data_IF_092234925632
#
_entry.id   IF_092234925632
#
_cell.length_a   1.000
_cell.length_b   1.000
_cell.length_c   1.000
_cell.angle_alpha   90.00
_cell.angle_beta   90.00
_cell.angle_gamma   90.00
#
_symmetry.space_group_name_H-M   'P 1'
#
loop_
_entity.id
_entity.type
_entity.pdbx_description
1 polymer ?
#
# COMPACT_ATOMS: atom_id res chain seq x y z
N UNK A 1 10.96 -16.97 7.63
CA UNK A 1 9.93 -15.98 7.02
C UNK A 1 9.67 -14.36 7.62
N UNK A 2 10.08 -14.07 8.90
CA UNK A 2 10.14 -12.85 9.84
C UNK A 2 11.37 -12.21 9.88
N UNK A 3 12.50 -12.50 9.06
CA UNK A 3 13.55 -11.57 8.75
C UNK A 3 13.31 -11.35 7.51
N UNK A 4 12.13 -11.33 6.48
CA UNK A 4 12.13 -10.90 5.15
C UNK A 4 11.26 -10.04 5.26
N UNK A 5 10.43 -10.07 6.02
CA UNK A 5 9.61 -9.25 6.27
C UNK A 5 10.69 -8.03 6.77
N UNK A 6 11.21 -7.98 7.87
CA UNK A 6 11.92 -7.08 8.46
C UNK A 6 12.38 -5.93 7.83
N UNK A 7 13.46 -6.62 7.20
CA UNK A 7 14.39 -6.29 6.55
C UNK A 7 13.97 -5.94 5.00
N UNK A 8 12.51 -6.45 4.23
CA UNK A 8 11.86 -5.47 3.54
C UNK A 8 11.20 -3.73 3.73
N UNK A 9 10.75 -4.36 5.47
CA UNK A 9 10.25 -3.17 6.14
C UNK A 9 11.21 -2.04 5.93
N UNK A 10 12.72 -2.54 6.65
CA UNK A 10 13.75 -1.59 6.66
C UNK A 10 14.21 -0.88 5.33
N UNK A 11 14.14 -1.40 4.12
CA UNK A 11 14.62 -1.27 3.15
C UNK A 11 13.91 -0.31 2.47
N UNK A 12 12.31 -0.36 2.69
CA UNK A 12 11.49 0.38 2.17
C UNK A 12 10.87 1.87 2.76
N UNK A 13 11.23 1.44 3.90
CA UNK A 13 10.41 2.40 4.81
C UNK A 13 12.01 3.74 5.56
N UNK A 14 11.33 4.98 5.50
CA UNK A 14 12.52 5.75 5.60
C UNK A 14 12.76 6.15 7.09
N UNK A 15 11.76 5.69 7.92
CA UNK A 15 11.55 5.53 9.45
C UNK A 15 11.33 4.08 9.95
N UNK A 16 11.82 3.37 10.38
CA UNK A 16 10.90 2.10 10.81
C UNK A 16 11.10 2.22 12.14
N UNK A 17 10.20 1.34 12.79
CA UNK A 17 9.78 1.37 14.58
C UNK A 17 10.86 0.85 14.82
N UNK A 18 11.24 1.38 16.47
CA UNK A 18 12.59 0.77 16.93
C UNK A 18 12.53 -0.39 17.46
N UNK A 19 11.04 -1.14 17.70
CA UNK A 19 10.69 -2.60 17.90
C UNK A 19 10.45 -3.05 17.19
N UNK A 20 10.99 -3.22 15.56
CA UNK A 20 10.89 -3.29 14.38
C UNK A 20 11.73 -4.92 14.66
N UNK A 21 11.10 -5.91 14.90
CA UNK A 21 12.39 -7.40 15.23
C UNK A 21 11.54 -8.71 14.83
N UNK A 22 12.56 -9.68 14.44
CA UNK A 22 12.32 -10.96 14.01
C UNK A 22 13.29 -12.25 15.00
N UNK A 23 12.18 -13.27 14.76
CA UNK A 23 12.96 -14.38 15.54
C UNK A 23 12.33 -15.41 14.99
N UNK A 24 13.06 -16.78 15.18
CA UNK A 24 12.35 -18.37 14.33
C UNK A 24 12.53 -18.97 16.28
N UNK A 25 10.94 -19.19 16.01
CA UNK A 25 10.38 -20.00 17.71
C UNK A 25 10.98 -21.59 16.88
N UNK A 26 9.83 -22.20 18.55
CA UNK A 26 10.39 -23.84 18.22
C UNK A 26 9.06 -24.19 16.91
N UNK A 27 9.83 -25.28 16.42
CA UNK A 27 9.08 -26.41 15.12
C UNK A 27 9.37 -24.87 13.94
N UNK A 28 10.06 -24.29 14.07
CA UNK A 28 10.41 -23.24 12.91
C UNK A 28 9.60 -22.15 12.16
N UNK A 29 9.03 -22.04 13.19
CA UNK A 29 7.78 -21.04 13.64
C UNK A 29 8.69 -19.75 13.17
N UNK A 30 8.60 -18.89 12.63
CA UNK A 30 9.10 -17.65 12.21
C UNK A 30 7.74 -16.52 13.05
N UNK A 31 8.59 -15.65 13.56
CA UNK A 31 7.84 -14.27 13.96
C UNK A 31 8.35 -12.96 13.58
N UNK A 32 7.49 -12.15 13.14
CA UNK A 32 8.24 -10.38 13.55
C UNK A 32 7.11 -10.14 14.26
N UNK A 33 7.90 -8.63 15.17
CA UNK A 33 7.07 -8.07 15.88
C UNK A 33 7.52 -6.31 15.52
N UNK A 34 6.51 -5.34 16.26
CA UNK A 34 6.82 -3.89 15.70
C UNK A 34 5.76 -3.39 16.76
N UNK A 35 5.74 -2.02 17.20
CA UNK A 35 4.80 -1.45 18.02
C UNK A 35 3.60 -1.59 17.47
N UNK A 36 2.75 -1.70 18.45
CA UNK A 36 1.14 -1.59 17.52
C UNK A 36 1.16 -0.15 17.49
N UNK A 37 0.97 0.35 16.08
CA UNK A 37 0.68 1.80 15.70
C UNK A 37 -0.56 1.94 15.57
N UNK A 38 -1.13 2.43 16.96
CA UNK A 38 -3.27 2.81 16.55
C UNK A 38 -3.21 4.02 16.47
N UNK A 39 -2.02 4.71 15.74
CA UNK A 39 -2.40 5.68 14.80
C UNK A 39 -3.23 5.19 13.48
N UNK A 40 -3.97 4.67 13.24
CA UNK A 40 -5.08 4.67 11.88
C UNK A 40 -5.57 5.53 11.27
N UNK A 41 -4.50 6.63 11.02
CA UNK A 41 -5.02 7.76 10.70
C UNK A 41 -4.86 7.66 9.06
N UNK A 42 -6.01 7.66 8.60
CA UNK A 42 -5.82 7.38 7.16
C UNK A 42 -6.28 9.30 6.67
N UNK A 43 -5.77 9.10 5.42
CA UNK A 43 -6.48 10.28 5.02
C UNK A 43 -7.77 10.52 4.48
N UNK A 44 -8.40 11.49 4.67
CA UNK A 44 -9.91 11.78 4.14
C UNK A 44 -10.18 11.95 2.74
N UNK A 45 -9.64 11.50 1.90
CA UNK A 45 -9.53 11.64 0.64
C UNK A 45 -10.68 12.67 0.08
N UNK A 46 -12.13 12.40 0.20
CA UNK A 46 -13.66 12.24 0.25
C UNK A 46 -13.75 14.34 0.29
N UNK A 47 -13.22 14.78 1.78
CA UNK A 47 -13.21 15.85 1.90
C UNK A 47 -11.95 16.97 1.37
N UNK A 48 -11.40 16.54 0.74
CA UNK A 48 -9.74 17.27 0.16
C UNK A 48 -10.36 17.92 -0.69
N UNK A 49 -10.21 19.41 -1.14
CA UNK A 49 -10.08 20.36 -2.02
C UNK A 49 -9.12 19.58 -3.14
N UNK A 50 -9.66 19.69 -4.71
CA UNK A 50 -8.70 19.13 -5.74
C UNK A 50 -7.44 19.80 -5.42
N UNK A 51 -6.77 21.17 -4.73
CA UNK A 51 -5.02 21.31 -4.52
C UNK A 51 -5.35 20.67 -4.07
N UNK A 52 -5.50 20.42 -2.55
CA UNK A 52 -5.35 19.34 -1.51
C UNK A 52 -4.94 17.83 -2.06
N UNK A 53 -5.97 17.63 -3.01
CA UNK A 53 -5.47 16.01 -3.49
C UNK A 53 -4.31 15.83 -4.57
N UNK A 54 -4.16 16.99 -5.17
CA UNK A 54 -2.92 16.84 -6.13
C UNK A 54 -1.89 17.02 -5.03
N UNK A 55 -1.60 17.83 -4.21
CA UNK A 55 -0.74 17.74 -3.53
C UNK A 55 -0.20 16.25 -2.73
N UNK A 56 -1.44 16.04 -2.00
CA UNK A 56 -1.82 14.87 -1.50
C UNK A 56 -1.03 13.37 -2.54
N UNK A 57 -1.52 13.46 -3.29
CA UNK A 57 -1.26 12.60 -4.31
C UNK A 57 0.47 12.95 -5.20
N UNK A 58 1.06 13.80 -4.97
CA UNK A 58 2.17 14.20 -4.97
C UNK A 58 3.62 13.75 -3.78
N UNK A 59 2.68 13.85 -2.63
CA UNK A 59 3.53 13.04 -1.96
C UNK A 59 3.39 11.33 -1.75
N UNK A 60 2.22 11.21 -2.02
CA UNK A 60 2.33 9.14 -1.82
C UNK A 60 2.92 9.45 -3.10
N UNK A 61 3.26 9.53 -4.81
CA UNK A 61 3.62 9.17 -5.51
C UNK A 61 5.62 9.58 -5.12
N UNK A 62 5.96 10.56 -4.71
CA UNK A 62 7.28 10.81 -4.24
C UNK A 62 7.65 9.29 -2.99
N UNK A 63 6.80 9.08 -2.16
CA UNK A 63 7.19 8.12 -1.08
C UNK A 63 7.11 6.73 -1.88
N UNK A 64 6.47 6.75 -2.70
CA UNK A 64 6.57 5.48 -3.56
C UNK A 64 7.55 5.64 -4.52
N UNK A 65 8.26 6.22 -4.90
CA UNK A 65 9.54 6.17 -6.06
C UNK A 65 10.74 6.56 -5.03
N UNK A 66 10.39 6.71 -3.55
CA UNK A 66 11.86 6.96 -2.84
C UNK A 66 11.65 5.08 -2.68
N UNK A 67 11.10 4.50 -2.28
CA UNK A 67 10.69 3.23 -1.85
C UNK A 67 11.29 2.12 -2.86
N UNK A 68 11.05 2.22 -3.53
CA UNK A 68 11.15 1.65 -4.63
C UNK A 68 12.37 2.30 -5.34
N UNK A 69 13.55 2.97 -5.55
CA UNK A 69 14.79 3.96 -5.77
C UNK A 69 15.33 2.81 -4.39
N UNK A 70 15.01 2.94 -3.34
CA UNK A 70 15.28 2.08 -2.22
C UNK A 70 15.49 0.79 -2.13
N UNK A 71 15.00 -0.40 -2.62
CA UNK A 71 14.49 -1.85 -2.77
C UNK A 71 15.54 -2.23 -4.14
N UNK A 72 15.08 -1.52 -5.13
CA UNK A 72 15.46 -1.56 -6.19
C UNK A 72 16.69 -1.56 -6.85
N UNK A 73 16.89 -1.36 -8.07
CA UNK A 73 18.10 -0.76 -9.05
C UNK A 73 17.51 0.93 -9.81
N UNK A 74 17.76 1.42 -8.59
CA UNK A 74 17.21 3.11 -8.87
C UNK A 74 17.40 3.89 -10.85
N UNK A 75 18.88 3.03 -11.52
CA UNK A 75 18.92 3.17 -12.52
C UNK A 75 18.11 2.66 -13.54
N UNK A 76 17.93 1.14 -13.71
CA UNK A 76 16.96 0.23 -14.10
C UNK A 76 15.82 0.79 -14.43
N UNK A 77 15.04 0.72 -12.96
CA UNK A 77 14.04 1.08 -13.08
C UNK A 77 13.61 2.72 -13.52
N UNK A 78 14.68 3.87 -13.70
CA UNK A 78 14.68 5.03 -14.52
C UNK A 78 14.53 4.61 -15.80
N UNK A 79 15.17 4.24 -16.38
CA UNK A 79 15.50 3.79 -17.45
C UNK A 79 14.64 2.92 -18.33
N UNK A 80 13.87 2.28 -17.43
CA UNK A 80 12.78 1.46 -17.96
C UNK A 80 11.83 2.98 -17.77
N UNK A 81 11.43 3.69 -16.72
CA UNK A 81 10.19 4.61 -17.21
C UNK A 81 10.49 5.98 -18.65
N UNK A 82 11.87 5.75 -18.58
CA UNK A 82 12.54 6.52 -19.80
C UNK A 82 11.80 8.07 -19.40
N UNK A 83 12.03 8.97 -20.42
CA UNK A 83 11.57 10.28 -20.33
C UNK A 83 10.00 10.89 -21.22
N UNK A 84 9.35 10.00 -21.45
CA UNK A 84 7.78 10.45 -21.83
C UNK A 84 7.00 9.98 -20.96
N UNK A 85 6.02 10.04 -21.18
CA UNK A 85 4.51 10.38 -20.35
C UNK A 85 3.46 9.21 -20.17
N UNK A 86 4.56 8.35 -21.28
CA UNK A 86 3.52 6.71 -21.61
C UNK A 86 3.43 6.43 -20.25
N UNK A 87 4.40 6.14 -19.37
CA UNK A 87 4.00 5.45 -17.82
C UNK A 87 3.17 6.23 -17.10
N UNK A 88 2.98 7.47 -17.04
CA UNK A 88 2.03 8.71 -16.17
C UNK A 88 0.11 8.13 -17.18
N UNK A 89 0.10 8.43 -18.07
CA UNK A 89 -0.79 7.74 -19.12
C UNK A 89 -1.07 6.59 -18.64
N UNK A 90 -0.49 5.22 -18.58
CA UNK A 90 -0.68 4.14 -18.51
C UNK A 90 -1.23 3.77 -17.13
N UNK A 91 -0.47 4.60 -15.97
CA UNK A 91 -0.74 4.62 -14.47
C UNK A 91 -2.10 5.54 -14.26
N UNK A 92 -2.55 6.40 -15.08
CA UNK A 92 -3.88 6.91 -14.80
C UNK A 92 -4.92 5.70 -15.29
N UNK A 93 -4.80 5.30 -16.56
CA UNK A 93 -5.38 4.79 -17.18
C UNK A 93 -6.05 3.26 -15.93
N UNK A 94 -4.73 2.95 -15.16
CA UNK A 94 -5.13 1.52 -14.85
C UNK A 94 -5.54 2.18 -13.53
N UNK A 95 -5.50 3.59 -12.91
CA UNK A 95 -6.39 3.99 -11.80
C UNK A 95 -7.56 4.40 -12.08
N UNK A 96 -7.91 4.69 -12.87
CA UNK A 96 -9.27 4.04 -13.61
C UNK A 96 -10.19 3.35 -13.59
N UNK A 97 -9.71 2.25 -14.18
CA UNK A 97 -9.90 0.87 -14.34
C UNK A 97 -10.15 0.32 -13.17
N UNK A 98 -9.08 0.34 -12.57
CA UNK A 98 -9.78 -0.14 -10.46
C UNK A 98 -10.03 0.18 -9.98
N UNK A 99 -10.54 1.54 -9.88
CA UNK A 99 -11.37 2.47 -9.40
C UNK A 99 -12.77 1.42 -9.58
N UNK A 100 -13.13 1.30 -11.22
CA UNK A 100 -14.51 0.72 -11.50
C UNK A 100 -14.33 -1.26 -10.94
N UNK A 101 -13.11 -1.79 -10.59
CA UNK A 101 -12.97 -3.10 -10.59
C UNK A 101 -13.45 -2.95 -9.21
N UNK A 102 -12.51 -1.64 -8.20
CA UNK A 102 -12.95 -2.16 -6.82
C UNK A 102 -14.32 -1.63 -5.96
N UNK A 103 -15.28 -0.38 -6.80
CA UNK A 103 -16.67 -0.15 -7.19
C UNK A 103 -17.81 -1.73 -7.59
N UNK A 104 -17.40 -2.85 -7.98
CA UNK A 104 -17.54 -3.59 -8.74
C UNK A 104 -18.02 -4.91 -7.80
N UNK A 105 -16.85 -4.82 -7.28
CA UNK A 105 -16.26 -6.02 -6.34
C UNK A 105 -16.48 -5.65 -4.59
N UNK A 106 -16.91 -4.22 -4.34
CA UNK A 106 -17.79 -3.93 -3.27
C UNK A 106 -19.17 -4.33 -3.37
N UNK A 107 -19.87 -4.16 -4.46
CA UNK A 107 -21.24 -4.16 -4.83
C UNK A 107 -21.20 -5.89 -4.90
N UNK A 108 -20.26 -6.90 -5.15
CA UNK A 108 -20.02 -7.94 -5.51
C UNK A 108 -20.56 -8.53 -3.81
N UNK A 109 -19.51 -7.88 -3.27
CA UNK A 109 -19.32 -8.22 -1.32
C UNK A 109 -20.72 -7.88 -0.78
N UNK A 110 -21.21 -6.81 -1.29
CA UNK A 110 -22.76 -6.63 -0.19
C UNK A 110 -23.46 -7.56 -0.96
N UNK A 111 -24.00 -7.84 -1.90
CA UNK A 111 -24.93 -8.79 -2.80
C UNK A 111 -24.77 -10.52 -1.91
N UNK A 112 -23.17 -10.62 -1.69
CA UNK A 112 -22.82 -12.10 -1.31
C UNK A 112 -23.14 -12.22 0.21
N UNK A 113 -23.28 -10.63 0.59
CA UNK A 113 -23.52 -10.55 2.23
C UNK A 113 -25.22 -10.78 2.47
N UNK A 114 -26.23 -10.27 1.67
CA UNK A 114 -27.42 -9.92 1.70
C UNK A 114 -28.06 -11.34 1.17
N UNK A 115 -27.35 -11.84 0.41
CA UNK A 115 -27.67 -13.53 0.09
C UNK A 115 -27.46 -14.84 1.17
N UNK A 116 -26.56 -13.97 2.28
CA UNK A 116 -26.34 -14.96 3.01
C UNK A 116 -25.13 -15.82 2.70
N UNK A 117 -24.42 -15.70 1.82
CA UNK A 117 -23.02 -16.58 1.43
C UNK A 117 -21.80 -16.08 2.38
N UNK A 118 -21.97 -14.72 3.06
CA UNK A 118 -20.88 -14.48 3.39
C UNK A 118 -21.38 -13.96 4.70
N UNK A 119 -20.60 -13.98 5.79
CA UNK A 119 -21.48 -13.59 7.01
C UNK A 119 -20.15 -12.39 7.40
N UNK A 120 -21.23 -11.48 7.63
CA UNK A 120 -20.70 -9.76 8.08
C UNK A 120 -21.28 -9.40 9.15
N UNK A 121 -20.19 -8.85 10.40
CA UNK A 121 -20.55 -8.23 11.36
C UNK A 121 -20.49 -7.14 11.34
N UNK A 122 -21.57 -6.05 12.28
CA UNK A 122 -22.43 -5.37 12.18
C UNK A 122 -20.42 -4.30 11.90
N UNK A 123 -20.56 -3.16 11.61
CA UNK A 123 -19.60 -2.31 12.10
C UNK A 123 -19.21 -1.64 13.42
N UNK A 124 -18.48 -1.65 14.26
CA UNK A 124 -18.54 -0.93 15.35
C UNK A 124 -18.68 0.62 15.53
#
# INVERSE_FOLDING_TARGET
QGHRVVSGQRLIQAASDIFLGWMTGPERRHFYWRQLRDMKGSAEVETMSPAMLRDYARLCGRALARAHARSGDRIAIAAYLGGSDVFDRSLADFALAYATQNADDHAALEGAIAAGMVTAAPGA
#
